data_IF_438370943556
#
_entry.id   IF_438370943556
#
_cell.length_a   1.000
_cell.length_b   1.000
_cell.length_c   1.000
_cell.angle_alpha   90.00
_cell.angle_beta   90.00
_cell.angle_gamma   90.00
#
_symmetry.space_group_name_H-M   'P 1'
#
loop_
_entity.id
_entity.type
_entity.pdbx_description
1 polymer ?
#
# COMPACT_ATOMS: atom_id res chain seq x y z
N UNK A 1 9.71 -21.94 16.07
CA UNK A 1 10.72 -20.83 15.51
C UNK A 1 10.96 -22.23 14.28
N UNK A 2 10.66 -21.87 12.63
CA UNK A 2 10.79 -22.08 11.71
C UNK A 2 12.29 -22.49 11.29
N UNK A 3 12.74 -23.41 10.42
CA UNK A 3 14.45 -23.32 9.73
C UNK A 3 14.58 -22.10 9.13
N UNK A 4 13.35 -21.69 8.76
CA UNK A 4 13.46 -20.10 7.65
C UNK A 4 13.72 -19.12 8.91
N UNK A 5 13.11 -18.90 9.68
CA UNK A 5 13.48 -18.01 10.90
C UNK A 5 14.92 -18.29 11.23
N UNK A 6 15.35 -19.49 11.91
CA UNK A 6 16.19 -19.62 12.71
C UNK A 6 17.83 -19.32 11.70
N UNK A 7 17.18 -19.24 10.41
CA UNK A 7 18.35 -18.85 8.92
C UNK A 7 18.04 -17.34 9.32
N UNK A 8 17.11 -16.74 9.11
CA UNK A 8 16.95 -15.15 9.05
C UNK A 8 17.46 -14.62 10.38
N UNK A 9 17.53 -15.44 11.70
CA UNK A 9 18.05 -14.97 12.89
C UNK A 9 19.80 -14.85 13.49
N UNK A 10 20.34 -15.92 12.15
CA UNK A 10 21.54 -16.16 11.82
C UNK A 10 22.39 -14.88 11.18
N UNK A 11 21.75 -14.93 10.22
CA UNK A 11 22.00 -13.97 8.97
C UNK A 11 22.13 -12.68 9.75
N UNK A 12 20.94 -12.25 10.64
CA UNK A 12 20.83 -11.14 11.65
C UNK A 12 22.30 -10.71 12.60
N UNK A 13 23.20 -11.80 12.49
CA UNK A 13 24.16 -11.80 13.65
C UNK A 13 25.65 -12.01 13.06
N UNK A 14 25.46 -12.44 11.81
CA UNK A 14 26.76 -12.10 11.40
C UNK A 14 27.61 -10.75 11.15
N UNK A 15 28.93 -11.67 11.83
CA UNK A 15 29.79 -9.90 11.49
C UNK A 15 30.06 -9.19 10.58
N UNK A 16 29.53 -7.69 10.67
CA UNK A 16 29.29 -7.27 9.77
C UNK A 16 30.67 -6.59 8.92
N UNK A 17 30.47 -6.18 7.81
CA UNK A 17 31.82 -5.35 6.83
C UNK A 17 31.93 -4.02 7.63
N UNK A 18 31.97 -3.60 9.12
CA UNK A 18 32.29 -2.94 10.03
C UNK A 18 31.51 -1.43 9.42
N UNK A 19 30.35 -1.67 8.82
CA UNK A 19 29.76 -0.31 9.10
C UNK A 19 28.65 0.13 9.93
N UNK A 20 28.60 1.27 10.79
CA UNK A 20 27.29 1.32 11.32
C UNK A 20 26.02 0.77 11.37
N UNK A 21 25.22 0.54 12.30
CA UNK A 21 24.08 0.10 12.12
C UNK A 21 22.61 1.32 12.12
N UNK A 22 22.01 1.27 10.94
CA UNK A 22 20.82 2.13 11.29
C UNK A 22 19.43 1.50 11.51
N UNK A 23 18.88 1.53 12.33
CA UNK A 23 17.43 0.30 12.29
C UNK A 23 16.23 1.60 12.71
N UNK A 24 15.43 1.14 11.92
CA UNK A 24 14.16 1.80 11.64
C UNK A 24 13.39 0.90 11.91
N UNK A 25 12.36 1.34 13.27
CA UNK A 25 11.30 0.40 13.53
C UNK A 25 10.01 1.04 13.15
N UNK A 26 9.09 0.18 12.19
CA UNK A 26 7.73 0.17 12.12
C UNK A 26 6.98 -0.98 11.79
N UNK A 27 6.66 -1.81 12.38
CA UNK A 27 6.15 -3.08 12.31
C UNK A 27 4.91 -2.93 12.32
N UNK A 28 4.32 -2.37 11.45
CA UNK A 28 2.78 -2.15 11.00
C UNK A 28 2.56 -2.80 9.50
N UNK A 29 1.87 -2.46 8.84
CA UNK A 29 0.86 -2.96 7.58
C UNK A 29 1.66 -2.46 6.47
N UNK A 30 1.50 -2.84 5.44
CA UNK A 30 2.09 -2.35 4.02
C UNK A 30 1.77 -0.83 3.66
N UNK A 31 0.32 -0.45 4.31
CA UNK A 31 -0.06 1.27 3.98
C UNK A 31 1.06 1.91 4.55
N UNK A 32 0.90 1.34 5.92
CA UNK A 32 2.08 2.51 6.93
C UNK A 32 3.46 2.08 6.34
N UNK A 33 4.02 1.04 5.64
CA UNK A 33 5.31 1.25 5.28
C UNK A 33 5.37 1.99 4.36
N UNK A 34 4.01 2.34 3.37
CA UNK A 34 4.16 3.14 1.70
C UNK A 34 4.08 4.78 2.34
N UNK A 35 3.73 4.66 3.28
CA UNK A 35 3.55 5.97 4.08
C UNK A 35 4.51 7.19 4.71
N UNK A 36 5.32 6.10 5.21
CA UNK A 36 6.60 6.24 5.75
C UNK A 36 7.58 6.31 4.04
N UNK A 37 7.68 5.77 2.92
CA UNK A 37 8.55 5.85 1.97
C UNK A 37 9.63 7.46 1.95
N UNK A 38 8.93 8.61 2.04
CA UNK A 38 9.50 9.83 2.34
C UNK A 38 11.06 9.99 2.86
N UNK A 39 10.38 9.87 4.75
CA UNK A 39 11.02 9.60 5.64
C UNK A 39 12.16 8.40 5.21
N UNK A 40 12.03 7.05 4.50
CA UNK A 40 13.13 6.46 4.41
C UNK A 40 13.99 6.53 3.42
N UNK A 41 13.68 7.47 2.29
CA UNK A 41 14.60 7.94 1.64
C UNK A 41 15.40 8.72 1.74
N UNK A 42 14.83 9.54 2.79
CA UNK A 42 15.53 10.91 3.37
C UNK A 42 16.89 10.12 3.92
N UNK A 43 16.55 9.08 5.18
CA UNK A 43 17.46 8.70 5.96
C UNK A 43 18.74 7.56 5.29
N UNK A 44 17.91 6.71 4.23
CA UNK A 44 18.88 7.07 2.95
C UNK A 44 19.74 7.53 2.31
N UNK A 45 19.73 8.87 2.17
CA UNK A 45 20.62 9.73 1.22
C UNK A 45 21.41 9.92 2.53
N UNK A 46 21.24 10.79 4.24
CA UNK A 46 21.83 11.27 5.23
C UNK A 46 22.65 9.87 5.84
N UNK A 47 22.59 8.77 5.48
CA UNK A 47 23.56 7.66 6.39
C UNK A 47 23.62 7.04 5.02
N UNK A 48 24.52 7.09 3.98
CA UNK A 48 25.00 6.37 3.28
C UNK A 48 26.27 5.40 3.41
N UNK A 49 26.59 5.48 4.30
CA UNK A 49 27.46 4.41 4.64
C UNK A 49 27.44 3.54 6.00
N UNK A 50 25.81 3.58 6.53
CA UNK A 50 25.45 2.65 7.19
C UNK A 50 24.62 1.40 6.61
N UNK A 51 24.70 0.60 7.33
CA UNK A 51 23.70 -0.65 7.15
C UNK A 51 22.12 -0.62 7.47
N UNK A 52 21.40 -0.10 6.91
CA UNK A 52 20.05 0.03 6.66
C UNK A 52 18.97 -1.00 7.35
N UNK A 53 18.47 -1.27 8.50
CA UNK A 53 17.68 -2.13 8.60
C UNK A 53 16.25 -1.39 8.82
N UNK A 54 15.16 -1.86 8.35
CA UNK A 54 13.85 -1.61 9.31
C UNK A 54 12.98 -3.16 9.40
N UNK A 55 12.50 -3.04 10.32
CA UNK A 55 11.89 -3.33 11.65
C UNK A 55 10.45 -3.68 11.55
N UNK A 56 10.23 -5.39 10.92
CA UNK A 56 8.68 -4.98 10.27
C UNK A 56 8.34 -6.59 10.47
N UNK A 57 7.64 -6.78 9.86
CA UNK A 57 6.39 -8.12 9.41
C UNK A 57 7.37 -8.94 8.65
N UNK A 58 7.82 -9.97 8.32
CA UNK A 58 9.04 -11.03 7.59
C UNK A 58 7.71 -10.55 6.04
N UNK A 59 6.63 -10.71 5.94
CA UNK A 59 5.94 -11.08 4.76
C UNK A 59 6.20 -9.13 3.58
N UNK A 60 6.52 -8.15 4.48
CA UNK A 60 6.93 -6.79 3.83
C UNK A 60 7.96 -7.26 3.32
N UNK A 61 8.76 -7.80 3.41
CA UNK A 61 10.40 -8.05 2.66
C UNK A 61 10.10 -7.55 1.59
N UNK A 62 9.64 -8.22 0.11
CA UNK A 62 8.98 -7.32 -1.05
C UNK A 62 8.45 -6.29 -1.23
N UNK A 63 8.06 -5.46 -0.12
CA UNK A 63 7.40 -4.37 -0.21
C UNK A 63 8.81 -3.43 0.12
N UNK A 64 9.92 -3.82 0.82
CA UNK A 64 10.56 -3.04 1.52
C UNK A 64 12.16 -3.40 0.52
N UNK A 65 12.09 -4.32 -0.93
CA UNK A 65 12.86 -4.26 -1.91
C UNK A 65 12.05 -3.41 -2.92
N UNK A 66 11.04 -2.97 -2.73
CA UNK A 66 10.98 -1.79 -3.84
C UNK A 66 10.73 -0.09 -3.21
N UNK A 67 11.09 0.07 -1.73
CA UNK A 67 11.97 1.39 -1.21
C UNK A 67 13.14 0.46 -1.73
N UNK A 68 13.67 0.09 -1.51
CA UNK A 68 15.20 0.09 -1.97
C UNK A 68 16.20 0.77 -0.70
N UNK A 69 17.31 -0.16 -0.69
CA UNK A 69 18.60 -0.14 0.46
C UNK A 69 18.29 -0.29 1.89
N UNK A 70 17.14 -0.92 2.19
CA UNK A 70 17.25 -1.60 3.69
C UNK A 70 17.00 -3.16 3.63
N UNK A 71 17.45 -3.52 4.52
CA UNK A 71 17.76 -5.08 4.89
C UNK A 71 16.25 -5.40 5.87
N UNK A 72 15.63 -6.38 6.02
CA UNK A 72 14.35 -6.60 6.69
C UNK A 72 15.07 -7.22 8.12
N UNK A 73 14.34 -6.89 9.15
CA UNK A 73 14.73 -7.19 10.43
C UNK A 73 13.48 -7.70 10.73
N UNK A 74 13.09 -9.31 10.96
CA UNK A 74 11.48 -9.86 11.21
C UNK A 74 11.44 -9.69 12.37
N UNK A 75 10.07 -9.04 12.33
CA UNK A 75 9.71 -9.01 13.87
C UNK A 75 8.39 -9.07 14.21
N UNK A 76 7.36 -9.83 14.94
CA UNK A 76 6.13 -9.89 15.21
C UNK A 76 5.47 -8.75 15.48
N UNK A 77 5.63 -8.13 16.41
CA UNK A 77 5.36 -6.39 16.83
C UNK A 77 5.82 -5.64 17.70
N UNK A 78 5.67 -5.79 18.69
CA UNK A 78 5.88 -4.70 19.65
C UNK A 78 5.98 -5.59 21.08
N UNK A 79 5.48 -6.72 20.89
CA UNK A 79 5.29 -7.09 22.29
C UNK A 79 6.36 -8.79 22.68
N UNK A 80 7.56 -8.54 21.57
CA UNK A 80 8.68 -9.28 21.68
C UNK A 80 10.11 -7.75 21.46
N UNK A 81 10.65 -8.34 21.92
CA UNK A 81 12.49 -7.37 21.69
C UNK A 81 12.81 -7.87 20.62
N UNK A 82 13.27 -6.78 19.71
CA UNK A 82 13.83 -6.25 18.56
C UNK A 82 15.45 -7.67 18.62
N UNK A 83 15.26 -8.30 17.46
CA UNK A 83 16.59 -9.54 17.78
C UNK A 83 17.85 -8.08 17.15
N UNK A 84 18.70 -7.63 18.18
CA UNK A 84 19.76 -6.86 18.36
C UNK A 84 20.14 -6.52 19.35
N UNK A 85 20.87 -6.88 19.68
CA UNK A 85 22.23 -6.89 20.88
C UNK A 85 22.32 -5.24 21.11
N UNK A 86 21.94 -4.92 22.72
CA UNK A 86 22.31 -3.46 22.93
C UNK A 86 23.58 -3.11 22.64
N UNK A 87 23.30 -2.04 22.26
CA UNK A 87 24.84 -1.38 21.68
C UNK A 87 25.15 -1.17 20.58
N UNK A 88 25.01 -2.34 19.78
CA UNK A 88 25.07 -2.43 18.16
C UNK A 88 24.59 -1.28 17.37
N UNK A 89 23.65 -0.93 17.85
CA UNK A 89 23.07 0.05 16.48
C UNK A 89 23.56 1.21 16.78
N UNK A 90 24.39 2.25 15.86
CA UNK A 90 24.86 3.57 16.31
C UNK A 90 23.73 4.60 15.83
N UNK A 91 22.33 4.16 15.16
CA UNK A 91 20.91 4.90 15.38
C UNK A 91 19.92 4.15 15.16
N UNK A 92 19.24 4.39 16.16
CA UNK A 92 17.51 3.89 16.32
C UNK A 92 17.00 5.16 15.68
N UNK A 93 15.47 4.37 14.61
CA UNK A 93 14.52 5.61 14.46
C UNK A 93 13.45 5.30 14.58
N UNK A 94 12.56 5.82 15.23
CA UNK A 94 11.66 5.61 15.85
C UNK A 94 10.78 5.87 15.11
N UNK A 95 10.13 5.13 13.93
CA UNK A 95 8.50 5.66 13.12
C UNK A 95 7.22 4.91 13.34
N UNK A 96 7.36 4.13 14.34
CA UNK A 96 6.14 3.21 14.62
C UNK A 96 5.23 4.39 15.16
N UNK A 97 5.58 5.11 16.09
CA UNK A 97 4.64 6.28 16.88
C UNK A 97 5.18 6.74 18.20
N UNK A 98 4.37 7.16 18.86
CA UNK A 98 4.90 7.78 19.91
C UNK A 98 4.60 7.49 21.39
N UNK A 99 4.16 6.14 21.51
CA UNK A 99 3.69 5.16 22.13
C UNK A 99 4.39 4.53 23.15
N UNK A 100 4.25 4.71 24.65
CA UNK A 100 5.16 4.11 25.48
C UNK A 100 6.09 2.20 24.77
N UNK A 101 4.97 1.42 24.30
CA UNK A 101 5.43 0.27 23.95
C UNK A 101 6.82 0.71 22.67
N UNK A 102 6.29 1.32 21.86
CA UNK A 102 7.60 1.55 20.34
C UNK A 102 8.48 2.03 21.12
N UNK A 103 8.65 3.63 22.00
CA UNK A 103 9.71 4.25 22.95
C UNK A 103 10.52 3.10 23.50
N UNK A 104 9.95 1.85 24.24
CA UNK A 104 10.65 1.49 25.19
C UNK A 104 11.10 -0.14 24.16
N UNK A 105 10.86 -0.54 23.32
CA UNK A 105 11.79 -1.03 22.18
C UNK A 105 13.06 -0.29 21.34
N UNK A 106 13.04 0.55 20.99
CA UNK A 106 13.98 1.83 20.83
C UNK A 106 14.95 2.14 22.01
N UNK A 107 14.84 2.21 23.06
CA UNK A 107 15.41 2.59 24.05
C UNK A 107 16.07 0.97 24.68
N UNK A 108 15.74 0.03 24.61
CA UNK A 108 16.15 -1.74 24.97
C UNK A 108 17.58 -1.58 23.93
N UNK A 109 17.06 -0.94 22.76
CA UNK A 109 18.73 -0.72 22.03
C UNK A 109 19.79 -0.23 22.38
N UNK A 110 19.72 0.57 23.49
CA UNK A 110 21.42 1.24 23.70
C UNK A 110 21.61 2.00 22.90
N UNK A 111 21.00 2.15 21.38
CA UNK A 111 21.43 3.35 20.62
C UNK A 111 22.06 4.57 20.60
N UNK A 112 23.26 4.68 20.02
CA UNK A 112 24.60 5.83 20.30
C UNK A 112 23.24 7.42 19.90
N UNK A 113 22.31 6.78 19.29
CA UNK A 113 21.74 8.72 18.76
C UNK A 113 20.51 7.78 18.48
N UNK A 114 19.27 8.49 18.90
CA UNK A 114 17.84 8.46 18.63
C UNK A 114 17.13 8.90 17.94
N UNK A 115 16.37 9.14 17.03
CA UNK A 115 15.59 10.24 16.27
C UNK A 115 14.40 9.46 16.62
N UNK A 116 13.30 10.06 17.03
CA UNK A 116 12.05 9.86 17.34
C UNK A 116 11.37 10.77 18.48
N UNK A 117 10.07 10.74 18.53
CA UNK A 117 9.07 12.02 19.28
C UNK A 117 9.47 11.94 20.85
N UNK A 118 9.12 13.31 21.11
CA UNK A 118 9.50 13.06 22.70
C UNK A 118 8.93 12.11 23.47
N UNK A 119 9.59 12.18 24.29
CA UNK A 119 9.11 11.22 25.73
C UNK A 119 9.87 11.09 26.54
N UNK A 120 9.81 9.96 27.66
CA UNK A 120 10.03 10.56 29.26
C UNK A 120 11.97 10.29 28.83
N UNK A 121 12.51 9.50 27.72
CA UNK A 121 13.78 9.23 27.82
C UNK A 121 14.34 10.04 26.81
N UNK A 122 13.84 10.79 25.70
CA UNK A 122 14.70 12.11 25.04
C UNK A 122 13.43 13.10 24.87
N UNK A 123 14.49 14.14 24.45
CA UNK A 123 14.04 15.17 23.44
C UNK A 123 13.38 15.03 22.12
N UNK A 124 12.64 15.53 21.54
CA UNK A 124 12.18 15.54 20.46
C UNK A 124 10.94 16.29 20.06
N UNK A 125 10.19 16.32 19.05
CA UNK A 125 8.63 16.83 18.59
C UNK A 125 7.89 16.40 18.87
N UNK A 126 6.86 17.20 19.76
CA UNK A 126 5.43 16.62 20.46
C UNK A 126 4.51 16.01 18.94
N UNK A 127 4.09 14.75 19.51
CA UNK A 127 3.20 13.99 18.58
C UNK A 127 1.93 15.20 17.93
N UNK A 128 1.89 15.32 16.98
CA UNK A 128 0.76 15.96 16.80
C UNK A 128 -0.41 15.10 15.37
N UNK A 129 -1.65 14.67 15.96
CA UNK A 129 -2.58 13.87 15.68
C UNK A 129 -2.90 14.15 14.20
N UNK A 130 -2.71 15.46 13.85
CA UNK A 130 -3.41 16.27 13.25
C UNK A 130 -2.85 16.16 11.05
N UNK A 131 -1.56 16.10 11.52
CA UNK A 131 -0.63 16.18 10.80
C UNK A 131 -1.02 14.46 9.66
N UNK A 132 -1.04 15.25 8.74
CA UNK A 132 -0.74 13.46 7.80
C UNK A 132 0.06 12.57 7.64
N UNK A 133 -0.03 11.89 7.51
CA UNK A 133 1.53 10.72 7.92
C UNK A 133 2.56 10.71 7.42
N UNK A 134 2.62 11.07 5.99
CA UNK A 134 4.03 11.72 5.67
C UNK A 134 4.14 12.59 5.91
N UNK A 135 3.64 14.17 6.24
CA UNK A 135 4.10 15.10 6.83
C UNK A 135 4.59 15.11 8.18
N UNK A 136 4.00 13.62 9.03
CA UNK A 136 4.31 13.57 10.48
C UNK A 136 5.83 13.10 10.13
N UNK A 137 6.23 11.91 9.49
CA UNK A 137 7.31 11.44 9.54
C UNK A 137 8.20 12.30 8.64
N UNK A 138 8.28 13.01 7.87
CA UNK A 138 8.82 14.15 7.09
C UNK A 138 9.50 14.95 8.38
N UNK A 139 8.47 15.75 9.17
CA UNK A 139 8.26 16.80 10.09
C UNK A 139 8.82 16.07 11.90
N UNK A 140 9.32 14.66 11.89
CA UNK A 140 9.98 14.08 12.72
C UNK A 140 11.76 14.22 12.43
N UNK A 141 11.78 13.90 10.83
CA UNK A 141 12.87 14.17 10.86
C UNK A 141 13.79 15.46 10.49
N UNK A 142 12.88 16.60 10.30
CA UNK A 142 13.56 17.77 10.02
C UNK A 142 13.98 18.56 11.46
N UNK A 143 12.89 17.74 12.08
CA UNK A 143 13.37 17.72 13.76
C UNK A 143 14.76 18.13 14.26
N UNK A 144 15.25 16.72 13.56
CA UNK A 144 16.46 15.62 14.00
C UNK A 144 17.65 16.49 12.90
N UNK A 145 17.41 17.21 11.89
CA UNK A 145 18.14 18.49 11.14
C UNK A 145 18.12 17.51 9.83
N UNK A 146 17.50 16.56 9.67
CA UNK A 146 17.43 15.97 8.16
C UNK A 146 16.10 16.45 7.46
N UNK A 147 16.77 16.29 6.40
CA UNK A 147 15.23 17.26 5.02
C UNK A 147 14.56 15.81 4.86
N UNK A 148 13.57 15.93 4.54
CA UNK A 148 12.97 15.38 3.55
C UNK A 148 11.90 16.10 2.29
N UNK A 149 11.33 15.18 1.64
CA UNK A 149 10.15 15.66 0.94
C UNK A 149 8.75 14.98 0.76
N UNK A 150 8.04 15.13 1.65
CA UNK A 150 6.77 13.87 2.03
C UNK A 150 5.62 13.65 0.48
N UNK A 151 6.44 14.53 -0.58
CA UNK A 151 5.83 14.18 -1.51
C UNK A 151 7.10 12.86 -2.51
N UNK A 152 8.21 12.65 -1.82
CA UNK A 152 8.68 11.69 -2.37
C UNK A 152 8.72 9.68 -2.12
N UNK A 153 7.08 9.58 -2.53
CA UNK A 153 6.35 8.44 -2.72
C UNK A 153 6.81 7.45 -3.63
N UNK A 154 7.34 7.70 -4.45
CA UNK A 154 7.84 6.81 -5.54
C UNK A 154 8.20 5.48 -5.54
N UNK A 155 8.06 4.79 -5.56
CA UNK A 155 9.00 2.55 -5.46
C UNK A 155 9.45 2.78 -6.40
N UNK A 156 10.80 1.75 -6.76
CA UNK A 156 11.44 1.17 -7.53
C UNK A 156 10.11 0.46 -8.65
N UNK A 157 10.33 0.52 -9.82
CA UNK A 157 9.65 -0.66 -10.97
C UNK A 157 9.52 -2.10 -10.25
N UNK A 158 8.40 -2.64 -10.32
CA UNK A 158 8.42 -4.19 -9.63
C UNK A 158 9.66 -5.21 -10.63
N UNK A 159 10.01 -5.93 -10.64
CA UNK A 159 11.21 -6.80 -11.44
C UNK A 159 10.32 -7.55 -11.61
N UNK A 160 8.92 -8.41 -11.62
CA UNK A 160 8.13 -9.44 -11.82
C UNK A 160 7.17 -8.80 -12.88
N UNK A 161 6.55 -8.79 -14.22
CA UNK A 161 5.63 -8.73 -14.71
C UNK A 161 4.54 -8.46 -13.90
N UNK A 162 3.16 -7.47 -14.54
CA UNK A 162 1.98 -7.53 -13.98
C UNK A 162 1.26 -9.07 -14.99
N UNK A 163 0.72 -9.65 -14.32
CA UNK A 163 -0.08 -11.03 -14.50
C UNK A 163 -1.39 -10.48 -15.72
N UNK A 164 -1.81 -9.18 -15.22
CA UNK A 164 -2.76 -8.45 -16.14
C UNK A 164 -2.63 -7.20 -16.19
N UNK A 165 -1.56 -6.63 -17.05
CA UNK A 165 -1.44 -5.00 -17.66
C UNK A 165 -2.66 -4.37 -18.11
N UNK A 166 -2.84 -3.76 -17.43
CA UNK A 166 -4.06 -2.25 -18.17
C UNK A 166 -4.95 -2.61 -17.20
N UNK A 167 -5.43 -3.82 -16.58
CA UNK A 167 -6.60 -4.28 -15.66
C UNK A 167 -6.96 -2.79 -15.00
N UNK A 168 -8.57 -2.99 -14.68
CA UNK A 168 -9.09 -2.19 -13.67
C UNK A 168 -9.43 -2.84 -12.72
N UNK A 169 -8.70 -2.96 -11.71
CA UNK A 169 -8.43 -3.42 -10.53
C UNK A 169 -9.14 -3.22 -9.56
N UNK A 170 -10.06 -4.08 -8.63
CA UNK A 170 -11.31 -3.81 -7.60
C UNK A 170 -10.17 -4.68 -6.36
N UNK A 171 -9.79 -3.90 -5.32
CA UNK A 171 -8.84 -4.33 -4.14
C UNK A 171 -10.57 -4.49 -3.34
N UNK A 172 -10.80 -5.53 -3.43
CA UNK A 172 -11.83 -5.71 -2.18
C UNK A 172 -12.18 -5.93 -1.06
N UNK A 173 -10.60 -6.35 -0.48
CA UNK A 173 -9.99 -6.80 0.62
C UNK A 173 -9.78 -5.36 1.65
N UNK A 174 -9.85 -5.56 3.34
CA UNK A 174 -8.97 -4.44 4.27
C UNK A 174 -9.05 -5.74 5.71
N UNK A 175 -7.71 -4.65 5.87
CA UNK A 175 -7.04 -5.31 7.71
C UNK A 175 -8.52 -5.66 8.15
N UNK A 176 -9.62 -4.79 8.30
CA UNK A 176 -10.34 -4.33 9.63
C UNK A 176 -12.05 -3.95 9.09
N UNK A 177 -13.04 -4.99 9.63
CA UNK A 177 -14.93 -4.56 8.91
C UNK A 177 -14.96 -3.11 8.14
N UNK A 178 -14.76 -2.11 9.07
CA UNK A 178 -14.55 -0.94 9.17
C UNK A 178 -14.66 0.01 7.85
N UNK A 179 -13.87 -0.87 7.43
CA UNK A 179 -13.03 -0.47 5.97
C UNK A 179 -13.21 -1.45 4.69
N UNK A 180 -14.50 -2.52 4.70
CA UNK A 180 -14.92 -3.39 4.10
C UNK A 180 -16.54 -2.46 3.12
N UNK A 181 -15.71 -2.15 1.62
CA UNK A 181 -16.78 -1.42 1.37
C UNK A 181 -18.22 -2.51 0.94
N UNK A 182 -19.35 -2.47 0.71
CA UNK A 182 -20.49 -3.52 -0.17
C UNK A 182 -20.19 -4.60 -1.11
N UNK A 183 -19.86 -5.97 -0.33
CA UNK A 183 -19.56 -6.70 -1.72
C UNK A 183 -20.59 -6.45 -3.28
N UNK A 184 -21.57 -6.39 -2.95
CA UNK A 184 -22.92 -6.13 -4.01
C UNK A 184 -22.58 -4.81 -4.55
N UNK A 185 -22.11 -4.14 -3.97
CA UNK A 185 -21.60 -2.50 -5.11
C UNK A 185 -20.28 -2.54 -5.56
N UNK A 186 -18.96 -3.47 -4.98
CA UNK A 186 -17.96 -3.91 -6.19
C UNK A 186 -18.24 -4.55 -7.52
N UNK A 187 -19.46 -5.76 -6.72
CA UNK A 187 -19.89 -6.37 -7.94
C UNK A 187 -20.38 -5.43 -9.12
N UNK A 188 -21.50 -4.57 -8.81
CA UNK A 188 -22.12 -3.66 -9.76
C UNK A 188 -21.35 -2.90 -10.49
N UNK A 189 -19.98 -2.25 -9.62
CA UNK A 189 -19.04 -1.37 -10.46
C UNK A 189 -18.43 -2.02 -11.15
N UNK A 190 -18.05 -3.48 -10.91
CA UNK A 190 -17.07 -4.42 -11.80
C UNK A 190 -18.12 -4.98 -13.17
N UNK A 191 -19.53 -5.15 -13.18
CA UNK A 191 -19.93 -5.14 -14.01
C UNK A 191 -20.27 -4.61 -14.77
N UNK A 192 -20.40 -2.98 -14.40
CA UNK A 192 -20.34 -1.58 -15.30
C UNK A 192 -19.62 -1.35 -16.39
N UNK A 193 -18.01 -1.92 -15.33
CA UNK A 193 -17.00 -1.72 -16.26
C UNK A 193 -16.62 -2.67 -17.06
N UNK A 194 -17.21 -4.11 -16.78
CA UNK A 194 -17.05 -4.92 -17.92
C UNK A 194 -17.97 -4.63 -19.00
N UNK A 195 -19.00 -4.66 -18.69
CA UNK A 195 -19.70 -3.85 -19.91
C UNK A 195 -19.21 -3.23 -20.36
N UNK A 196 -18.48 -1.87 -20.05
CA UNK A 196 -17.74 -1.01 -20.88
C UNK A 196 -16.68 -1.65 -21.71
N UNK A 197 -16.27 -3.08 -21.76
CA UNK A 197 -15.50 -3.69 -22.79
C UNK A 197 -14.51 -3.88 -21.66
N UNK A 198 -14.32 -3.31 -20.28
CA UNK A 198 -12.44 -3.14 -19.66
C UNK A 198 -12.22 -4.49 -19.07
N UNK A 199 -10.82 -4.97 -18.67
CA UNK A 199 -10.58 -6.04 -17.96
C UNK A 199 -10.41 -5.56 -16.60
N UNK A 200 -11.70 -6.39 -15.76
CA UNK A 200 -11.63 -5.88 -14.64
C UNK A 200 -11.20 -7.60 -13.49
N UNK A 201 -10.22 -6.97 -12.89
CA UNK A 201 -9.88 -8.30 -11.95
C UNK A 201 -9.96 -7.72 -10.49
N UNK A 202 -10.20 -9.37 -9.39
CA UNK A 202 -10.52 -8.73 -7.93
C UNK A 202 -9.08 -8.92 -7.38
N UNK A 203 -8.70 -8.26 -6.38
CA UNK A 203 -7.41 -8.54 -5.99
C UNK A 203 -7.46 -8.19 -4.00
N UNK A 204 -7.10 -8.90 -3.38
CA UNK A 204 -6.85 -9.12 -1.83
C UNK A 204 -6.24 -10.17 -1.31
N UNK A 205 -5.91 -10.15 -0.08
CA UNK A 205 -4.71 -10.87 0.63
C UNK A 205 -5.71 -12.35 0.22
N UNK A 206 -4.99 -13.84 1.18
CA UNK A 206 -5.19 -15.04 1.00
C UNK A 206 -6.80 -15.33 1.97
N UNK A 207 -6.68 -14.45 3.04
CA UNK A 207 -8.02 -14.56 3.69
C UNK A 207 -9.00 -13.47 3.24
N UNK A 208 -9.00 -12.73 2.02
CA UNK A 208 -9.64 -12.16 0.90
C UNK A 208 -10.81 -12.97 0.10
N UNK A 209 -9.97 -14.46 -0.33
CA UNK A 209 -10.33 -14.57 -1.43
C UNK A 209 -11.90 -14.93 -1.48
N UNK A 210 -12.55 -15.65 -0.88
CA UNK A 210 -13.97 -15.80 -0.73
C UNK A 210 -14.35 -14.88 -1.26
N UNK A 211 -14.46 -13.87 0.13
CA UNK A 211 -14.56 -12.37 -0.76
C UNK A 211 -15.08 -11.99 -1.84
N UNK A 212 -13.94 -12.00 -2.60
CA UNK A 212 -13.17 -11.57 -3.91
C UNK A 212 -14.35 -12.63 -5.02
N UNK A 213 -14.23 -14.06 -4.63
CA UNK A 213 -15.56 -15.12 -5.08
C UNK A 213 -16.78 -14.80 -5.04
N UNK A 214 -17.01 -14.39 -4.14
CA UNK A 214 -18.99 -13.53 -3.83
C UNK A 214 -18.92 -12.30 -4.68
N UNK A 215 -18.18 -11.65 -4.36
CA UNK A 215 -17.94 -9.91 -5.73
C UNK A 215 -18.06 -10.58 -7.02
N UNK A 216 -16.87 -11.37 -7.54
CA UNK A 216 -17.08 -12.33 -8.91
C UNK A 216 -18.12 -12.83 -9.30
N UNK A 217 -18.79 -13.23 -8.74
CA UNK A 217 -20.26 -14.14 -8.90
C UNK A 217 -21.01 -13.58 -8.90
N UNK A 218 -20.95 -12.33 -7.97
CA UNK A 218 -22.43 -11.10 -8.00
C UNK A 218 -22.29 -10.24 -9.31
N UNK A 219 -21.08 -10.04 -9.86
CA UNK A 219 -20.53 -9.71 -11.00
C UNK A 219 -20.40 -10.09 -12.21
N UNK A 220 -21.23 -11.55 -12.56
CA UNK A 220 -21.15 -12.08 -13.34
C UNK A 220 -20.21 -12.31 -14.14
N UNK A 221 -18.64 -11.97 -13.88
CA UNK A 221 -17.27 -11.97 -14.16
C UNK A 221 -17.00 -13.54 -14.04
N UNK A 222 -15.54 -14.49 -15.18
CA UNK A 222 -15.21 -15.28 -14.74
C UNK A 222 -14.17 -16.09 -13.42
N UNK A 223 -14.35 -16.57 -12.76
CA UNK A 223 -13.53 -16.99 -11.66
C UNK A 223 -12.13 -16.46 -12.03
N UNK A 224 -11.68 -16.62 -13.32
CA UNK A 224 -10.13 -16.39 -13.65
C UNK A 224 -9.82 -14.80 -13.31
N UNK A 225 -10.46 -13.75 -13.32
CA UNK A 225 -10.78 -12.83 -12.60
C UNK A 225 -10.27 -12.37 -11.21
N UNK A 226 -10.89 -13.59 -10.26
CA UNK A 226 -10.37 -12.90 -9.04
C UNK A 226 -8.28 -13.67 -8.94
N UNK A 227 -7.78 -12.88 -8.89
CA UNK A 227 -6.33 -12.85 -8.16
C UNK A 227 -6.26 -12.87 -6.52
N UNK A 228 -7.27 -12.80 -5.68
CA UNK A 228 -7.16 -12.60 -4.23
C UNK A 228 -6.40 -13.90 -3.93
N UNK A 229 -5.18 -13.54 -2.90
CA UNK A 229 -4.62 -15.32 -2.42
C UNK A 229 -3.79 -15.81 -3.31
N UNK A 230 -3.44 -15.26 -4.47
CA UNK A 230 -2.86 -15.42 -5.80
C UNK A 230 -1.56 -15.08 -6.10
N UNK A 231 -1.42 -13.92 -5.62
CA UNK A 231 -0.29 -12.95 -6.00
C UNK A 231 0.19 -12.66 -4.43
N UNK A 232 2.11 -13.10 -5.16
CA UNK A 232 2.64 -12.45 -3.86
C UNK A 232 2.78 -10.69 -4.09
N UNK A 233 3.26 -10.09 -3.04
CA UNK A 233 3.10 -8.69 -2.71
C UNK A 233 4.18 -7.98 -4.30
N UNK A 234 5.32 -8.29 -4.49
CA UNK A 234 5.83 -8.00 -5.56
C UNK A 234 5.09 -8.29 -6.66
N UNK A 235 4.14 -9.22 -7.15
CA UNK A 235 3.24 -9.29 -8.32
C UNK A 235 2.19 -8.40 -7.83
N UNK A 236 1.61 -8.31 -7.13
CA UNK A 236 0.63 -7.43 -6.48
C UNK A 236 0.84 -6.06 -6.41
N UNK A 237 2.19 -5.23 -6.40
CA UNK A 237 2.87 -3.99 -6.64
C UNK A 237 2.74 -3.76 -8.31
N UNK A 238 3.14 -4.83 -8.77
CA UNK A 238 3.40 -5.24 -10.32
C UNK A 238 2.00 -4.83 -10.87
N UNK A 239 1.34 -5.51 -10.45
CA UNK A 239 -0.33 -5.42 -10.65
C UNK A 239 -1.19 -3.97 -10.82
N UNK A 240 -0.40 -3.28 -9.17
CA UNK A 240 -1.26 -2.03 -9.40
C UNK A 240 -0.54 -0.91 -10.02
N UNK A 241 0.55 -1.13 -10.18
CA UNK A 241 1.71 -0.20 -11.02
C UNK A 241 1.15 -0.24 -12.58
N UNK A 242 0.93 -1.66 -13.22
CA UNK A 242 0.46 -1.74 -14.55
C UNK A 242 -1.15 -1.40 -14.83
N UNK A 243 -2.22 -1.03 -13.62
CA UNK A 243 -3.21 -1.19 -14.10
C UNK A 243 -3.31 0.42 -14.55
N UNK A 244 -4.70 0.04 -15.26
CA UNK A 244 -5.48 1.48 -15.58
C UNK A 244 -6.36 2.19 -15.03
N UNK A 245 -6.68 1.27 -14.13
CA UNK A 245 -7.41 2.15 -12.89
C UNK A 245 -7.41 0.88 -11.38
N UNK A 246 -7.34 1.67 -10.20
CA UNK A 246 -7.69 1.36 -9.23
C UNK A 246 -8.84 1.69 -8.33
N UNK A 247 -9.82 0.68 -8.14
CA UNK A 247 -10.95 0.90 -6.78
C UNK A 247 -10.76 0.24 -5.83
N UNK A 248 -10.43 1.07 -4.79
CA UNK A 248 -10.11 0.50 -3.68
C UNK A 248 -10.61 1.30 -2.11
N UNK A 249 -10.53 0.80 -0.85
CA UNK A 249 -11.03 1.27 0.31
C UNK A 249 -9.59 1.99 0.69
N UNK A 250 -9.58 2.38 2.27
CA UNK A 250 -8.29 3.30 2.02
C UNK A 250 -6.91 1.61 2.81
N UNK A 251 -6.25 1.18 1.68
CA UNK A 251 -5.77 0.26 2.03
C UNK A 251 -4.06 0.11 1.25
N UNK A 252 -3.40 -0.58 1.65
CA UNK A 252 -2.17 -0.24 1.07
C UNK A 252 -2.29 -0.44 -0.40
N UNK A 253 -3.36 -0.92 -1.04
CA UNK A 253 -3.62 -0.96 -3.07
C UNK A 253 -3.51 0.46 -3.28
N UNK A 254 -3.89 1.34 -2.03
CA UNK A 254 -4.51 2.63 -2.68
C UNK A 254 -3.23 3.36 -2.55
N UNK A 255 -2.43 3.31 -1.14
CA UNK A 255 -1.23 3.87 -1.34
C UNK A 255 -0.32 2.97 -2.14
N UNK A 256 0.04 2.10 -3.05
CA UNK A 256 0.61 1.91 -3.86
C UNK A 256 0.04 1.88 -5.46
N UNK A 257 -1.17 2.57 -5.56
CA UNK A 257 -1.00 3.50 -6.82
C UNK A 257 -0.72 4.69 -6.82
N UNK A 258 -0.88 5.66 -5.22
CA UNK A 258 -0.03 6.83 -5.00
C UNK A 258 1.07 6.72 -5.49
N UNK A 259 1.74 5.46 -5.00
CA UNK A 259 3.72 5.18 -5.29
C UNK A 259 3.92 5.13 -6.80
N UNK A 260 2.82 4.57 -7.72
CA UNK A 260 3.06 4.18 -8.79
C UNK A 260 2.49 5.53 -9.76
N UNK A 261 1.98 6.57 -9.27
CA UNK A 261 0.66 7.41 -10.20
C UNK A 261 -0.12 6.71 -10.92
N UNK A 262 -0.57 5.39 -10.23
CA UNK A 262 -1.56 4.97 -11.22
C UNK A 262 -3.14 5.54 -10.37
N UNK A 263 -3.97 5.68 -12.19
CA UNK A 263 -5.23 6.29 -11.75
C UNK A 263 -6.13 5.58 -10.46
N UNK A 264 -6.29 6.07 -9.60
CA UNK A 264 -7.41 5.52 -8.43
C UNK A 264 -8.47 6.29 -8.00
N UNK A 265 -9.77 5.34 -7.59
CA UNK A 265 -10.57 5.67 -6.53
C UNK A 265 -10.68 5.39 -5.10
N UNK A 266 -10.64 6.06 -4.51
CA UNK A 266 -9.80 5.44 -3.16
C UNK A 266 -11.40 5.87 -2.19
N UNK A 267 -11.92 4.88 -1.66
CA UNK A 267 -13.04 4.84 -0.61
C UNK A 267 -12.82 5.44 1.08
N UNK A 268 -12.84 6.79 1.65
CA UNK A 268 -12.69 6.47 3.20
C UNK A 268 -14.13 6.35 3.88
N UNK A 269 -13.94 5.92 4.93
CA UNK A 269 -14.81 5.40 5.93
C UNK A 269 -14.37 5.65 7.13
N UNK A 270 -13.86 5.12 8.11
CA UNK A 270 -13.23 5.56 9.20
C UNK A 270 -11.94 6.49 9.29
N UNK A 271 -11.26 6.27 8.85
CA UNK A 271 -10.25 7.42 8.22
C UNK A 271 -10.05 8.53 8.12
N UNK A 272 -9.60 9.63 8.27
CA UNK A 272 -9.94 10.52 7.28
C UNK A 272 -8.92 10.64 6.40
N UNK A 273 -9.27 11.30 5.39
CA UNK A 273 -8.17 11.09 3.83
C UNK A 273 -7.30 12.69 3.93
N UNK A 274 -7.77 13.49 5.49
CA UNK A 274 -6.80 14.59 5.36
C UNK A 274 -5.48 13.84 6.27
N UNK A 275 -5.67 12.96 6.47
CA UNK A 275 -4.38 11.95 7.31
C UNK A 275 -3.48 10.86 6.30
N UNK A 276 -4.41 10.21 6.09
CA UNK A 276 -4.21 9.43 5.30
C UNK A 276 -4.29 9.69 3.52
N UNK A 277 -5.11 10.38 2.90
CA UNK A 277 -5.33 10.37 1.28
C UNK A 277 -3.92 10.34 0.63
N UNK A 278 -4.27 10.05 -0.55
CA UNK A 278 -3.30 10.19 -1.84
C UNK A 278 -2.37 11.55 -1.43
N UNK A 279 -1.42 12.12 -2.03
CA UNK A 279 -1.02 13.09 -2.90
C UNK A 279 -1.41 13.81 -4.08
N UNK A 280 -1.09 14.98 -4.68
CA UNK A 280 -1.88 15.18 -5.92
C UNK A 280 -1.74 14.10 -6.99
N UNK A 281 -2.79 13.98 -7.82
CA UNK A 281 -2.25 13.26 -8.81
C UNK A 281 -3.84 12.60 -9.01
N UNK A 282 -4.05 11.92 -10.07
CA UNK A 282 -4.60 11.07 -10.95
C UNK A 282 -5.68 10.23 -9.63
N UNK A 283 -5.71 10.71 -8.49
CA UNK A 283 -6.61 10.14 -7.41
C UNK A 283 -8.06 11.04 -7.20
N UNK A 284 -8.94 10.10 -7.25
CA UNK A 284 -10.30 10.49 -6.66
C UNK A 284 -10.61 10.00 -5.49
N UNK A 285 -10.62 11.05 -4.37
CA UNK A 285 -11.25 10.57 -2.49
C UNK A 285 -12.76 10.38 -3.03
N UNK A 286 -13.27 9.66 -2.59
CA UNK A 286 -14.70 9.33 -1.94
C UNK A 286 -14.60 9.17 -0.75
N UNK A 287 -15.21 10.41 0.19
CA UNK A 287 -16.10 10.13 1.80
C UNK A 287 -16.98 10.92 1.91
N UNK A 288 -17.71 10.45 3.66
CA UNK A 288 -18.85 10.98 3.92
C UNK A 288 -18.53 11.46 5.17
N UNK A 289 -17.76 12.50 5.33
CA UNK A 289 -17.20 12.44 6.58
C UNK A 289 -18.19 12.88 7.46
N UNK A 290 -18.79 13.48 7.58
CA UNK A 290 -20.13 14.24 8.36
C UNK A 290 -20.78 12.59 8.89
N UNK A 291 -20.72 11.64 8.70
CA UNK A 291 -21.15 10.14 8.62
C UNK A 291 -20.30 9.14 9.59
N UNK A 292 -18.53 9.75 9.52
CA UNK A 292 -18.00 9.28 9.86
C UNK A 292 -17.69 8.74 11.53
N UNK A 293 -17.59 7.34 11.68
CA UNK A 293 -17.21 7.24 13.76
C UNK A 293 -16.43 7.10 13.77
N UNK A 294 -15.29 7.06 12.98
CA UNK A 294 -13.82 6.86 13.19
C UNK A 294 -13.20 5.67 14.04
N UNK A 295 -14.29 4.86 14.43
CA UNK A 295 -13.39 3.46 14.83
C UNK A 295 -12.55 2.77 13.77
N UNK A 296 -11.34 3.01 13.02
CA UNK A 296 -10.64 1.99 12.26
C UNK A 296 -10.69 0.53 12.20
N UNK A 297 -10.42 0.12 13.87
CA UNK A 297 -10.65 -1.37 14.31
C UNK A 297 -11.69 -2.13 13.89
N UNK A 298 -13.43 -1.63 14.11
CA UNK A 298 -14.84 -2.00 13.99
C UNK A 298 -14.39 -2.80 13.06
N UNK A 299 -15.92 -4.04 13.59
CA UNK A 299 -15.82 -4.94 12.86
C UNK A 299 -17.09 -5.29 11.41
N UNK A 300 -17.53 -4.26 11.74
CA UNK A 300 -18.85 -3.33 10.84
C UNK A 300 -18.74 -2.58 10.61
N UNK A 301 -18.51 -2.09 8.76
CA UNK A 301 -18.56 -1.30 8.32
C UNK A 301 -18.61 0.03 8.39
N UNK A 302 -17.86 1.73 8.75
CA UNK A 302 -18.18 2.79 8.96
C UNK A 302 -19.23 3.65 7.78
N UNK A 303 -20.29 3.61 9.03
CA UNK A 303 -21.52 4.95 8.08
C UNK A 303 -21.07 5.53 6.79
N UNK A 304 -19.72 6.39 6.82
CA UNK A 304 -19.09 7.64 6.46
C UNK A 304 -18.83 6.44 4.68
N UNK A 305 -18.34 5.08 4.61
CA UNK A 305 -17.67 4.26 3.68
C UNK A 305 -18.98 3.64 2.92
N UNK A 306 -20.33 3.59 4.12
CA UNK A 306 -21.26 2.83 3.37
C UNK A 306 -22.40 3.81 2.98
N UNK A 307 -22.28 5.10 3.18
CA UNK A 307 -22.81 5.77 2.45
C UNK A 307 -22.03 6.67 0.93
N UNK A 308 -20.95 6.11 0.45
CA UNK A 308 -20.68 6.22 -0.85
C UNK A 308 -21.54 5.11 -1.83
N UNK A 309 -21.98 5.48 -2.74
CA UNK A 309 -22.59 4.63 -3.91
C UNK A 309 -22.00 4.30 -4.82
N UNK A 310 -22.69 3.12 -5.94
CA UNK A 310 -22.39 2.93 -6.74
C UNK A 310 -22.67 3.69 -8.15
N UNK A 311 -23.19 4.81 -8.31
CA UNK A 311 -23.00 5.73 -8.90
C UNK A 311 -22.13 7.00 -8.49
N UNK A 312 -21.26 7.27 -7.57
CA UNK A 312 -20.21 8.05 -7.07
C UNK A 312 -19.11 7.46 -7.72
N UNK A 313 -19.00 6.22 -7.57
CA UNK A 313 -17.60 5.80 -7.62
C UNK A 313 -17.34 5.66 -9.31
N UNK A 314 -18.66 4.77 -10.02
CA UNK A 314 -18.82 4.94 -11.85
C UNK A 314 -18.75 6.95 -12.13
N UNK A 315 -19.09 7.84 -11.54
CA UNK A 315 -18.78 9.47 -11.79
C UNK A 315 -17.43 9.52 -11.60
N UNK A 316 -17.09 8.97 -10.47
CA UNK A 316 -15.50 9.23 -10.02
C UNK A 316 -14.40 8.33 -11.14
N UNK A 317 -14.61 7.34 -11.71
CA UNK A 317 -14.11 7.37 -12.82
C UNK A 317 -13.95 7.57 -14.14
N UNK A 318 -15.15 7.82 -14.62
CA UNK A 318 -15.42 8.73 -15.36
C UNK A 318 -15.14 9.85 -15.32
N UNK A 319 -14.68 10.53 -14.24
CA UNK A 319 -14.33 12.01 -13.94
C UNK A 319 -12.48 11.82 -14.28
N UNK A 320 -12.03 10.46 -14.15
CA UNK A 320 -10.43 10.33 -14.47
C UNK A 320 -9.97 10.23 -15.88
N UNK A 321 -10.94 10.38 -16.79
CA UNK A 321 -10.87 9.94 -18.06
C UNK A 321 -10.32 8.65 -18.77
N UNK A 322 -9.47 7.68 -17.77
CA UNK A 322 -8.88 6.93 -17.71
C UNK A 322 -9.03 5.46 -19.02
N UNK A 323 -10.55 5.68 -19.17
CA UNK A 323 -11.13 5.12 -20.40
C UNK A 323 -11.81 5.90 -21.44
N UNK A 324 -11.48 7.12 -21.59
CA UNK A 324 -11.34 8.12 -22.70
C UNK A 324 -10.18 7.79 -23.74
N UNK A 325 -10.54 7.34 -25.13
CA UNK A 325 -9.44 7.21 -26.13
C UNK A 325 -9.01 5.83 -26.53
N UNK A 326 -9.89 5.43 -26.59
CA UNK A 326 -9.44 4.18 -28.69
C UNK A 326 -10.52 4.35 -29.51
N UNK A 327 -11.02 4.90 -30.55
CA UNK A 327 -11.76 4.72 -31.24
C UNK A 327 -11.65 3.28 -31.80
N UNK A 328 -12.61 2.02 -31.51
CA UNK A 328 -12.63 0.95 -32.00
C UNK A 328 -12.29 1.14 -33.14
N UNK A 329 -11.31 0.45 -34.08
CA UNK A 329 -11.29 0.06 -34.94
C UNK A 329 -12.19 -1.57 -35.18
N UNK A 330 -13.46 -0.95 -35.41
CA UNK A 330 -14.43 -2.22 -36.03
C UNK A 330 -14.30 -2.52 -37.25
N UNK A 331 -12.91 -3.69 -37.41
CA UNK A 331 -13.18 -4.05 -38.49
C UNK A 331 -13.68 -5.38 -38.50
N UNK A 332 -15.23 -4.87 -38.59
CA UNK A 332 -16.33 -6.22 -39.46
C UNK A 332 -15.64 -6.78 -40.97
N UNK A 333 -14.92 -7.45 -41.07
CA UNK A 333 -14.56 -8.06 -42.77
C UNK A 333 -15.99 -8.10 -42.97
N UNK A 334 -16.68 -7.18 -43.91
CA UNK A 334 -17.43 -7.58 -44.78
C UNK A 334 -16.73 -8.60 -46.18
N UNK A 335 -17.05 -10.03 -46.00
CA UNK A 335 -17.16 -10.59 -46.61
C UNK A 335 -17.63 -10.55 -48.05
N UNK A 336 -16.51 -10.03 -48.98
CA UNK A 336 -16.93 -9.56 -50.39
C UNK A 336 -17.35 -10.86 -50.93
N UNK A 337 -18.58 -11.47 -51.20
CA UNK A 337 -18.86 -11.97 -52.76
C UNK A 337 -18.13 -11.79 -53.97
N UNK A 338 -17.51 -12.51 -54.31
CA UNK A 338 -17.02 -12.49 -56.30
C UNK A 338 -18.04 -12.44 -56.38
N UNK A 339 -17.85 -11.64 -57.77
CA UNK A 339 -18.94 -12.41 -58.82
C UNK A 339 -18.26 -13.21 -59.64
N UNK A 340 -19.47 -14.24 -60.21
CA UNK A 340 -19.22 -15.67 -60.86
C UNK A 340 -18.64 -14.82 -62.57
N UNK A 341 -17.64 -15.26 -63.35
CA UNK A 341 -17.03 -14.64 -64.53
C UNK A 341 -17.45 -15.97 -65.41
N UNK A 342 -18.72 -15.96 -66.04
CA UNK A 342 -19.24 -16.71 -67.14
C UNK A 342 -18.39 -16.90 -68.36
N UNK A 343 -18.49 -17.86 -69.02
CA UNK A 343 -17.94 -18.27 -69.92
C UNK A 343 -18.44 -17.55 -71.35
N UNK A 344 -16.95 -17.41 -72.13
CA UNK A 344 -16.83 -17.40 -73.72
C UNK A 344 -15.87 -17.54 -74.36
#
# INVERSE_FOLDING_TARGET
MSATESIALREANEPHDGKPELLVLRALKLGDLLVAVPALKALRREFPDHRLRYAAQGWLSEALGLVGGYELLPTHGLDEPLAMEPGVVDVAVNLHGSGPESQGRIEALQARHTIGHRSQYRDGPPWRAELHERERWVSLLAWHGIEADPLDIHLNTPRVPSPVPGAAVLHVGAAYGSRLWPAERFAAVAAALDSAGHNVVFTGGSGERDRALDVCLRSGLPESAVLAGRLGLAEFAATIAAARLVVSADTGAAHLASAYGTPSVVLFGPAPPEIWGPPPGPHVVLTRAELRRGDTFAAQPDPALLAITVPDVLAAVRGLGVFQGSPGTSNRGRSGLLPDAGKS
#
